data_IF_782493420878
#
_entry.id   IF_782493420878
#
_cell.length_a   1.000
_cell.length_b   1.000
_cell.length_c   1.000
_cell.angle_alpha   90.00
_cell.angle_beta   90.00
_cell.angle_gamma   90.00
#
_symmetry.space_group_name_H-M   'P 1'
#
loop_
_entity.id
_entity.type
_entity.pdbx_description
1 polymer ?
#
# COMPACT_ATOMS: atom_id res chain seq x y z
N UNK A 1 -23.91 12.96 -38.38
CA UNK A 1 -24.05 14.61 -37.68
C UNK A 1 -24.72 13.73 -35.95
N UNK A 2 -23.61 14.52 -34.99
CA UNK A 2 -23.16 14.14 -33.95
C UNK A 2 -24.29 15.31 -32.90
N UNK A 3 -25.79 15.33 -32.19
CA UNK A 3 -26.58 16.01 -32.10
C UNK A 3 -26.10 16.15 -30.50
N UNK A 4 -25.58 17.26 -30.18
CA UNK A 4 -24.83 17.95 -28.92
C UNK A 4 -26.16 17.89 -27.89
N UNK A 5 -27.48 18.34 -28.16
CA UNK A 5 -28.63 18.43 -26.82
C UNK A 5 -28.97 17.21 -25.99
N UNK A 6 -29.22 16.44 -26.31
CA UNK A 6 -29.79 14.90 -26.40
C UNK A 6 -29.49 13.75 -24.90
N UNK A 7 -28.17 14.70 -24.52
CA UNK A 7 -27.21 13.72 -23.39
C UNK A 7 -27.63 13.41 -22.35
N UNK A 8 -29.16 14.40 -21.38
CA UNK A 8 -29.27 14.43 -20.28
C UNK A 8 -30.63 13.27 -20.15
N UNK A 9 -29.44 11.87 -20.14
CA UNK A 9 -30.19 10.88 -19.85
C UNK A 9 -30.38 10.12 -18.41
N UNK A 10 -31.11 9.70 -18.07
CA UNK A 10 -31.00 9.53 -16.63
C UNK A 10 -30.05 8.12 -16.88
N UNK A 11 -28.63 8.12 -16.23
CA UNK A 11 -27.90 7.43 -15.82
C UNK A 11 -27.90 6.49 -14.39
N UNK A 12 -28.06 5.51 -15.06
CA UNK A 12 -28.40 4.48 -13.98
C UNK A 12 -27.20 3.81 -13.67
N UNK A 13 -26.72 4.26 -12.21
CA UNK A 13 -25.25 4.23 -11.56
C UNK A 13 -24.64 3.29 -11.91
N UNK A 14 -25.39 1.74 -11.80
CA UNK A 14 -25.24 0.28 -11.49
C UNK A 14 -24.46 -0.38 -12.59
N UNK A 15 -25.01 0.03 -14.06
CA UNK A 15 -24.42 -0.37 -15.08
C UNK A 15 -24.51 0.45 -16.86
N UNK A 16 -23.88 1.97 -16.50
CA UNK A 16 -24.36 2.53 -17.81
C UNK A 16 -23.72 1.94 -18.96
N UNK A 17 -22.55 1.22 -19.05
CA UNK A 17 -22.71 0.06 -20.57
C UNK A 17 -23.48 -0.92 -20.69
N UNK A 18 -24.12 -1.44 -20.13
CA UNK A 18 -24.92 -2.68 -19.92
C UNK A 18 -26.48 -2.25 -20.77
N UNK A 19 -26.44 -1.17 -19.96
CA UNK A 19 -27.56 -0.15 -20.78
C UNK A 19 -27.83 0.22 -22.14
N UNK A 20 -26.23 0.62 -22.42
CA UNK A 20 -26.45 1.27 -23.72
C UNK A 20 -26.73 -0.04 -24.81
N UNK A 21 -25.78 -1.16 -24.63
CA UNK A 21 -26.00 -2.49 -25.36
C UNK A 21 -27.42 -2.91 -25.47
N UNK A 22 -28.12 -2.70 -24.35
CA UNK A 22 -29.45 -2.97 -24.29
C UNK A 22 -30.18 -2.19 -25.04
N UNK A 23 -30.40 -1.22 -25.22
CA UNK A 23 -30.64 0.51 -25.89
C UNK A 23 -30.36 0.26 -27.54
N UNK A 24 -29.02 -0.22 -27.59
CA UNK A 24 -28.77 -0.52 -29.09
C UNK A 24 -29.29 -2.17 -29.85
N UNK A 25 -30.20 -2.92 -28.72
CA UNK A 25 -30.51 -3.98 -29.37
C UNK A 25 -29.26 -5.68 -29.51
N UNK A 26 -27.75 -4.96 -28.77
CA UNK A 26 -26.75 -5.92 -29.19
C UNK A 26 -26.79 -7.08 -28.24
N UNK A 27 -28.00 -8.13 -27.65
CA UNK A 27 -28.12 -9.01 -26.91
C UNK A 27 -27.24 -9.54 -26.44
N UNK A 28 -26.17 -10.08 -27.92
CA UNK A 28 -24.89 -11.22 -27.85
C UNK A 28 -23.55 -10.47 -27.13
N UNK A 29 -23.35 -9.15 -26.95
CA UNK A 29 -22.26 -7.82 -26.52
C UNK A 29 -22.83 -7.72 -24.91
N UNK A 30 -23.77 -7.90 -24.34
CA UNK A 30 -24.29 -8.00 -23.87
C UNK A 30 -24.42 -8.83 -22.43
N UNK A 31 -24.11 -10.16 -23.25
CA UNK A 31 -24.51 -11.13 -22.09
C UNK A 31 -22.83 -11.89 -22.09
N UNK A 32 -22.18 -11.88 -22.81
CA UNK A 32 -20.67 -11.87 -22.93
C UNK A 32 -19.78 -10.51 -22.11
N UNK A 33 -20.22 -9.45 -21.85
CA UNK A 33 -19.67 -8.10 -20.98
C UNK A 33 -19.89 -8.50 -19.58
N UNK A 34 -21.27 -9.46 -19.56
CA UNK A 34 -22.01 -9.26 -17.74
C UNK A 34 -21.58 -10.53 -17.35
N UNK A 35 -21.15 -11.76 -18.37
CA UNK A 35 -20.69 -12.82 -17.62
C UNK A 35 -19.40 -12.66 -17.55
N UNK A 36 -18.40 -11.49 -17.88
CA UNK A 36 -16.80 -11.34 -17.88
C UNK A 36 -16.87 -9.89 -16.37
N UNK A 37 -18.34 -9.97 -16.04
CA UNK A 37 -17.83 -8.47 -14.70
C UNK A 37 -18.38 -9.36 -13.84
N UNK A 38 -18.89 -10.37 -13.73
CA UNK A 38 -19.23 -11.20 -12.40
C UNK A 38 -18.22 -12.01 -12.39
N UNK A 39 -17.50 -12.50 -13.42
CA UNK A 39 -16.28 -13.33 -13.32
C UNK A 39 -14.87 -12.29 -12.80
N UNK A 40 -14.64 -11.62 -13.12
CA UNK A 40 -13.63 -10.29 -13.31
C UNK A 40 -13.79 -9.76 -11.59
N UNK A 41 -15.26 -9.69 -10.82
CA UNK A 41 -15.71 -9.33 -9.66
C UNK A 41 -15.04 -10.10 -8.64
N UNK A 42 -15.85 -11.65 -9.04
CA UNK A 42 -15.81 -12.65 -7.79
C UNK A 42 -13.59 -12.81 -8.26
N UNK A 43 -13.16 -12.84 -9.24
CA UNK A 43 -11.77 -13.02 -8.99
C UNK A 43 -10.78 -11.60 -8.25
N UNK A 44 -11.72 -11.00 -8.29
CA UNK A 44 -11.30 -9.66 -7.46
C UNK A 44 -11.01 -9.99 -6.10
N UNK A 45 -12.52 -10.31 -5.93
CA UNK A 45 -13.06 -10.70 -4.40
C UNK A 45 -12.36 -11.96 -3.63
N UNK A 46 -11.53 -12.82 -4.49
CA UNK A 46 -10.96 -13.88 -3.98
C UNK A 46 -9.58 -13.39 -3.83
N UNK A 47 -8.68 -12.46 -4.50
CA UNK A 47 -7.38 -11.81 -4.60
C UNK A 47 -7.56 -10.69 -3.10
N UNK A 48 -8.48 -10.49 -2.81
CA UNK A 48 -8.62 -9.80 -1.73
C UNK A 48 -8.76 -10.13 -0.41
N UNK A 49 -9.23 -11.52 -0.47
CA UNK A 49 -9.76 -12.54 0.96
C UNK A 49 -8.42 -13.43 1.43
N UNK A 50 -7.23 -13.06 0.30
CA UNK A 50 -6.28 -13.98 0.74
C UNK A 50 -4.90 -13.43 1.88
N UNK A 51 -4.95 -12.46 1.65
CA UNK A 51 -4.09 -11.72 2.60
C UNK A 51 -4.39 -11.29 3.89
N UNK A 52 -6.20 -10.85 4.30
CA UNK A 52 -6.64 -10.76 5.36
C UNK A 52 -6.28 -11.87 6.55
N UNK A 53 -6.25 -12.87 6.55
CA UNK A 53 -6.06 -14.36 7.29
C UNK A 53 -4.48 -14.25 7.70
N UNK A 54 -3.68 -14.03 7.26
CA UNK A 54 -2.43 -13.83 7.49
C UNK A 54 -1.94 -12.18 8.27
N UNK A 55 -2.53 -11.01 7.71
CA UNK A 55 -2.66 -10.07 8.85
C UNK A 55 -3.07 -10.55 10.03
N UNK A 56 -4.11 -11.11 9.95
CA UNK A 56 -5.00 -11.66 11.14
C UNK A 56 -4.46 -12.33 12.30
N UNK A 57 -3.55 -13.44 11.74
CA UNK A 57 -2.70 -14.48 12.49
C UNK A 57 -1.45 -13.58 12.98
N UNK A 58 -0.86 -12.64 12.17
CA UNK A 58 0.42 -11.79 12.56
C UNK A 58 -0.07 -10.90 13.91
N UNK A 59 -1.07 -10.61 13.45
CA UNK A 59 -1.90 -9.64 14.78
C UNK A 59 -2.24 -10.19 15.75
N UNK A 60 -2.73 -11.29 15.56
CA UNK A 60 -3.10 -12.64 16.94
C UNK A 60 -1.71 -12.96 17.86
N UNK A 61 -0.41 -13.07 16.87
CA UNK A 61 0.83 -14.05 17.35
C UNK A 61 1.12 -12.54 17.87
N UNK A 62 1.40 -11.91 17.40
CA UNK A 62 1.99 -9.97 18.63
C UNK A 62 1.20 -9.42 19.32
N UNK A 63 0.02 -10.45 20.12
CA UNK A 63 -0.64 -10.37 21.38
C UNK A 63 -1.94 -9.28 21.17
N UNK A 64 -1.95 -8.58 19.79
CA UNK A 64 -3.07 -7.33 19.70
C UNK A 64 -4.58 -7.82 19.91
N UNK A 65 -4.24 -9.33 19.22
CA UNK A 65 -6.47 -9.85 19.34
C UNK A 65 -6.21 -10.95 20.25
N UNK A 66 -7.29 -11.49 20.05
CA UNK A 66 -8.04 -12.67 21.33
C UNK A 66 -7.15 -13.99 20.58
N UNK A 67 -6.81 -14.46 22.00
CA UNK A 67 -5.45 -15.63 21.58
C UNK A 67 -6.47 -17.17 20.62
N UNK A 68 -8.01 -16.91 20.63
CA UNK A 68 -8.51 -17.87 20.64
C UNK A 68 -8.65 -17.39 19.27
N UNK A 69 -8.67 -16.76 18.33
CA UNK A 69 -8.52 -16.26 17.10
C UNK A 69 -7.10 -16.76 16.33
N UNK A 70 -5.85 -16.99 16.98
CA UNK A 70 -4.67 -17.66 16.66
C UNK A 70 -4.84 -19.12 16.64
N UNK A 71 -5.69 -19.45 16.73
CA UNK A 71 -5.91 -21.07 17.18
C UNK A 71 -6.07 -21.59 15.61
N UNK A 72 -4.75 -21.77 15.05
CA UNK A 72 -4.64 -22.70 13.69
C UNK A 72 -5.33 -24.09 13.57
N UNK A 73 -6.18 -24.11 12.66
CA UNK A 73 -6.61 -25.26 12.36
C UNK A 73 -5.49 -26.20 11.71
N UNK A 74 -5.29 -27.72 12.67
CA UNK A 74 -4.07 -28.76 11.78
C UNK A 74 -4.32 -28.82 10.65
N UNK A 75 -5.60 -28.87 9.92
CA UNK A 75 -5.74 -29.65 8.56
C UNK A 75 -5.11 -28.82 7.43
N UNK A 76 -5.66 -27.22 7.64
CA UNK A 76 -5.48 -26.34 6.42
C UNK A 76 -4.43 -25.62 6.72
N UNK A 77 -3.45 -25.48 7.73
CA UNK A 77 -2.89 -24.44 8.51
C UNK A 77 -2.92 -23.38 8.04
N UNK A 78 -4.22 -22.92 8.08
CA UNK A 78 -4.39 -21.41 8.21
C UNK A 78 -6.23 -20.81 8.70
N UNK A 79 -5.95 -19.97 9.19
CA UNK A 79 -6.80 -19.49 10.29
C UNK A 79 -8.54 -19.51 9.42
N UNK A 80 -9.13 -20.59 9.32
CA UNK A 80 -10.32 -21.09 9.03
C UNK A 80 -11.62 -20.04 9.53
N UNK A 81 -11.44 -20.38 10.92
CA UNK A 81 -12.54 -19.77 11.91
C UNK A 81 -12.00 -18.04 11.71
N UNK A 82 -10.98 -17.77 11.68
CA UNK A 82 -11.10 -15.84 11.51
C UNK A 82 -11.27 -15.74 9.99
N UNK A 83 -11.19 -16.15 9.12
CA UNK A 83 -11.97 -15.96 7.80
C UNK A 83 -13.45 -15.74 7.78
N UNK A 84 -13.77 -16.90 8.08
CA UNK A 84 -15.43 -16.97 8.42
C UNK A 84 -15.70 -15.51 9.34
N UNK A 85 -14.87 -15.40 10.65
CA UNK A 85 -16.15 -14.56 11.35
C UNK A 85 -15.76 -12.95 10.28
N UNK A 86 -14.46 -13.24 9.86
CA UNK A 86 -13.88 -11.71 8.89
C UNK A 86 -14.85 -11.46 7.87
N UNK A 87 -15.74 -12.75 7.31
CA UNK A 87 -16.98 -12.47 6.16
C UNK A 87 -18.24 -12.22 6.71
N UNK A 88 -18.05 -12.95 8.08
CA UNK A 88 -19.42 -12.24 8.51
C UNK A 88 -19.64 -10.61 8.73
N UNK A 89 -18.15 -10.76 9.82
CA UNK A 89 -18.15 -8.63 9.63
C UNK A 89 -18.22 -7.87 8.93
N UNK A 90 -17.79 -8.62 7.44
CA UNK A 90 -17.81 -7.65 6.31
C UNK A 90 -19.12 -7.63 5.54
N UNK A 91 -19.98 -8.50 5.75
CA UNK A 91 -21.46 -8.57 5.55
C UNK A 91 -21.69 -7.13 6.13
N UNK A 92 -22.07 -7.65 7.79
CA UNK A 92 -22.56 -6.90 8.30
C UNK A 92 -22.35 -5.00 8.33
N UNK A 93 -21.11 -5.09 7.81
CA UNK A 93 -20.31 -3.87 7.71
C UNK A 93 -21.07 -2.97 6.43
N UNK A 94 -21.11 -4.01 5.12
CA UNK A 94 -21.77 -3.99 4.09
C UNK A 94 -23.16 -3.15 3.95
N UNK A 95 -24.31 -4.05 4.98
CA UNK A 95 -25.31 -3.54 5.50
C UNK A 95 -25.57 -2.45 6.28
N UNK A 96 -24.92 -2.19 7.32
CA UNK A 96 -25.06 -0.74 8.14
C UNK A 96 -24.13 0.44 6.75
N UNK A 97 -23.66 -0.06 5.90
CA UNK A 97 -23.05 1.40 5.35
C UNK A 97 -23.17 1.38 4.24
N UNK A 98 -24.01 0.53 3.59
CA UNK A 98 -24.38 0.40 1.61
C UNK A 98 -24.47 1.71 0.91
N UNK A 99 -24.98 2.77 1.47
CA UNK A 99 -25.20 3.89 0.74
C UNK A 99 -23.85 4.69 0.55
N UNK A 100 -22.97 4.62 1.80
CA UNK A 100 -21.46 5.12 2.16
C UNK A 100 -20.07 4.51 1.76
N UNK A 101 -20.56 2.69 1.28
CA UNK A 101 -19.73 2.20 1.25
C UNK A 101 -18.08 2.69 0.45
N UNK A 102 -18.93 3.13 -0.88
CA UNK A 102 -17.89 4.05 -1.73
C UNK A 102 -16.62 4.96 -0.78
N UNK A 103 -17.81 5.73 -0.28
CA UNK A 103 -17.07 6.94 0.72
C UNK A 103 -16.15 6.58 1.48
N UNK A 104 -16.24 5.18 2.33
CA UNK A 104 -15.58 4.88 3.12
C UNK A 104 -13.99 4.21 2.85
N UNK A 105 -14.19 3.46 2.18
CA UNK A 105 -13.36 2.75 0.97
C UNK A 105 -12.34 4.03 0.49
N UNK A 106 -12.86 5.09 -0.30
CA UNK A 106 -11.61 6.00 -0.86
C UNK A 106 -11.02 6.84 0.69
N UNK A 107 -11.92 6.62 1.22
CA UNK A 107 -11.28 7.67 2.71
C UNK A 107 -10.17 6.75 3.02
N UNK A 108 -10.41 5.49 3.41
CA UNK A 108 -9.27 4.74 4.15
C UNK A 108 -8.22 4.73 2.71
N UNK A 109 -8.41 4.89 1.24
CA UNK A 109 -7.19 4.64 0.80
C UNK A 109 -6.45 5.89 0.89
N UNK A 110 -7.48 7.30 1.12
CA UNK A 110 -6.38 8.26 1.24
C UNK A 110 -5.74 8.73 2.42
N UNK A 111 -6.18 7.96 3.50
CA UNK A 111 -4.97 7.63 4.83
C UNK A 111 -4.08 6.90 5.07
N UNK A 112 -4.05 5.85 3.77
CA UNK A 112 -2.52 4.79 3.38
C UNK A 112 -2.29 5.16 2.82
N UNK A 113 -2.24 5.84 1.69
CA UNK A 113 -1.49 6.78 1.06
C UNK A 113 -0.81 7.85 2.20
N UNK A 114 -1.23 8.32 2.56
CA UNK A 114 -0.79 9.31 3.28
C UNK A 114 0.40 9.20 4.52
N UNK A 115 -0.12 8.00 5.42
CA UNK A 115 0.79 7.18 6.07
C UNK A 115 2.10 6.97 5.36
N UNK A 116 1.89 5.98 4.19
CA UNK A 116 2.89 5.21 3.40
C UNK A 116 3.84 6.48 3.82
N UNK A 117 3.60 7.50 2.65
CA UNK A 117 4.35 8.16 2.37
C UNK A 117 4.73 9.28 3.25
N UNK A 118 3.96 9.15 4.42
CA UNK A 118 4.88 9.85 6.28
C UNK A 118 5.69 8.70 6.46
N UNK A 119 5.69 7.56 6.27
CA UNK A 119 6.53 6.45 6.69
C UNK A 119 7.71 6.41 5.91
N UNK A 120 7.57 6.39 4.67
CA UNK A 120 8.97 6.59 3.81
C UNK A 120 9.83 7.60 3.80
N UNK A 121 9.07 8.87 4.02
CA UNK A 121 9.49 10.44 4.52
C UNK A 121 10.43 10.37 5.75
N UNK A 122 9.33 9.54 6.90
CA UNK A 122 10.44 9.58 8.07
C UNK A 122 11.77 8.54 8.01
N UNK A 123 11.81 7.15 6.95
CA UNK A 123 12.81 6.33 6.92
C UNK A 123 13.99 7.06 6.14
N UNK A 124 13.86 7.67 5.19
CA UNK A 124 14.55 8.82 4.33
C UNK A 124 15.21 9.63 5.30
N UNK A 125 14.73 10.38 6.00
CA UNK A 125 15.18 11.25 7.10
C UNK A 125 16.04 10.80 8.10
N UNK A 126 15.35 9.69 8.64
CA UNK A 126 16.13 8.97 9.51
C UNK A 126 17.55 8.22 9.28
N UNK A 127 17.48 7.33 7.76
CA UNK A 127 19.14 7.19 6.97
C UNK A 127 19.73 7.94 6.96
N UNK A 128 19.13 9.21 6.46
CA UNK A 128 20.27 10.83 6.51
C UNK A 128 20.70 11.09 7.61
N UNK A 129 20.31 11.55 8.55
CA UNK A 129 21.02 11.30 9.77
C UNK A 129 22.22 10.16 10.26
N UNK A 130 21.59 8.72 10.32
CA UNK A 130 22.25 7.82 10.53
C UNK A 130 23.64 8.04 9.64
N UNK A 131 23.57 8.32 8.28
CA UNK A 131 24.90 8.34 7.29
C UNK A 131 25.85 9.87 7.86
N UNK A 132 25.13 11.05 7.87
CA UNK A 132 25.80 11.66 8.26
C UNK A 132 26.42 11.56 9.53
N UNK A 133 25.98 11.45 10.65
CA UNK A 133 26.29 10.70 11.53
C UNK A 133 27.58 10.09 11.66
N UNK A 134 27.61 9.00 10.40
CA UNK A 134 28.62 8.30 10.43
C UNK A 134 29.76 8.88 9.50
N UNK A 135 29.53 9.60 8.13
CA UNK A 135 30.41 10.18 7.82
C UNK A 135 30.86 11.69 8.50
N UNK A 136 30.84 12.55 9.06
CA UNK A 136 31.04 13.36 9.73
C UNK A 136 33.02 12.89 10.78
N UNK A 137 32.64 12.12 11.49
CA UNK A 137 33.91 11.76 12.19
C UNK A 137 34.62 11.38 11.32
N UNK A 138 34.70 10.38 10.18
CA UNK A 138 35.31 9.95 9.05
C UNK A 138 35.69 10.90 8.35
N UNK A 139 35.06 12.02 7.96
CA UNK A 139 35.75 12.96 7.41
C UNK A 139 36.57 14.09 7.78
N UNK A 140 36.47 14.27 9.24
CA UNK A 140 36.60 15.33 10.45
C UNK A 140 38.68 14.40 10.67
N UNK A 141 38.63 12.53 10.71
CA UNK A 141 39.73 12.71 10.95
C UNK A 141 40.99 12.67 9.99
N UNK A 142 40.23 12.25 8.64
CA UNK A 142 40.90 12.62 7.49
C UNK A 142 41.53 14.04 7.40
N UNK A 143 40.93 14.84 7.67
CA UNK A 143 41.43 16.30 7.38
C UNK A 143 42.30 16.44 8.32
N UNK A 144 42.45 16.02 9.77
CA UNK A 144 43.00 15.99 10.89
C UNK A 144 44.37 15.39 10.50
N UNK A 145 44.31 14.54 9.75
CA UNK A 145 45.44 12.89 9.42
C UNK A 145 46.25 13.81 8.38
N UNK A 146 45.50 14.53 7.31
CA UNK A 146 45.88 14.99 6.15
C UNK A 146 47.13 16.49 6.32
N UNK A 147 46.58 17.08 7.45
CA UNK A 147 46.84 18.09 8.29
C UNK A 147 48.55 17.82 9.03
N UNK A 148 47.91 17.29 9.78
CA UNK A 148 49.74 16.00 10.24
C UNK A 148 50.72 16.07 9.48
N UNK A 149 50.33 14.99 8.32
CA UNK A 149 51.21 14.92 6.88
C UNK A 149 51.64 15.76 6.52
N UNK A 150 50.71 16.90 5.88
CA UNK A 150 51.30 17.97 5.39
C UNK A 150 52.26 18.91 6.90
N UNK A 151 51.92 19.07 7.28
CA UNK A 151 53.07 19.69 8.78
C UNK A 151 54.14 18.90 9.04
N UNK A 152 54.12 17.80 8.56
CA UNK A 152 55.51 16.89 9.19
C UNK A 152 56.41 16.68 7.91
N UNK A 153 56.03 16.90 6.21
CA UNK A 153 56.91 16.94 5.33
C UNK A 153 57.30 18.77 5.78
N UNK A 154 56.70 19.79 5.99
CA UNK A 154 57.02 20.88 6.05
C UNK A 154 57.88 21.31 7.35
N UNK A 155 57.81 20.77 8.19
CA UNK A 155 59.08 20.20 9.41
C UNK A 155 60.02 20.16 8.71
N UNK A 156 59.97 18.38 7.83
CA UNK A 156 61.52 18.01 7.25
C UNK A 156 61.88 18.95 6.56
N UNK A 157 61.27 19.57 5.75
CA UNK A 157 62.01 20.50 4.84
C UNK A 157 62.47 21.57 5.51
N UNK A 158 62.03 22.22 6.34
CA UNK A 158 62.31 23.22 7.19
C UNK A 158 64.27 22.89 7.67
N UNK A 159 63.91 22.36 8.52
CA UNK A 159 65.14 21.07 9.33
C UNK A 159 66.51 21.09 8.36
N UNK A 160 66.29 20.63 6.76
CA UNK A 160 67.11 20.18 5.43
C UNK A 160 67.32 21.50 4.63
N UNK A 161 66.72 22.50 4.88
CA UNK A 161 67.03 23.89 4.05
C UNK A 161 68.24 24.58 4.84
N UNK A 162 69.40 24.51 3.65
CA UNK A 162 71.08 24.94 3.99
C UNK A 162 70.21 26.61 4.35
N UNK A 163 71.02 27.36 5.33
CA UNK A 163 71.10 28.78 4.82
C UNK A 163 71.67 29.35 3.80
#
# INVERSE_FOLDING_TARGET
MFDPLTHARPQDPGAPLIYLYDYYGMNVSKNIVSFGALFGFSASLFGAIFPMPRIIYAMAADGLLFRSLARVSERFQSPVVATFVSGVFAGAYYLVYHAYLVYHINYAYLIYYTHLVYHIHLIHHACLIYHVYIIYPAYLIYHIYLIYHIHLIYLTYSTCSPA
#
